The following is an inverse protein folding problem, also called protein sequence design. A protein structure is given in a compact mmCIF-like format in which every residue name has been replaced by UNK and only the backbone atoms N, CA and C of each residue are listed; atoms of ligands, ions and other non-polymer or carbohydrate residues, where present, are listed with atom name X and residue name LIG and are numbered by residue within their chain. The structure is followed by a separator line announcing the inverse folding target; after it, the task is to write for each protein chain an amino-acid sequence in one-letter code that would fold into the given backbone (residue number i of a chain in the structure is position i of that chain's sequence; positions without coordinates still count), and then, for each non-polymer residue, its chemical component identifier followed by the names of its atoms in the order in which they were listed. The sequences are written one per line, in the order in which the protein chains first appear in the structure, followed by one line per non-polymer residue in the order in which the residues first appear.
data_IF_632077723530
#
_entry.id   IF_632077723530
#
_cell.length_a   1.000
_cell.length_b   1.000
_cell.length_c   1.000
_cell.angle_alpha   90.00
_cell.angle_beta   90.00
_cell.angle_gamma   90.00
#
_symmetry.space_group_name_H-M   'P 1'
#
loop_
_entity.id
_entity.type
_entity.pdbx_description
1 polymer ?
#
# COMPACT_ATOMS: atom_id res chain seq x y z
N UNK A 1 -74.37 8.70 -20.05
CA UNK A 1 -72.79 8.74 -19.48
C UNK A 1 -73.31 7.88 -18.28
N UNK A 2 -72.73 6.76 -18.93
CA UNK A 2 -71.18 5.83 -18.28
C UNK A 2 -71.64 5.40 -16.52
N UNK A 3 -71.20 4.02 -16.14
CA UNK A 3 -71.05 3.08 -16.66
C UNK A 3 -70.69 2.35 -15.64
N UNK A 4 -70.94 0.87 -15.91
CA UNK A 4 -70.13 -0.58 -15.31
C UNK A 4 -70.30 -0.54 -13.88
N UNK A 5 -70.72 -1.17 -13.22
CA UNK A 5 -70.33 -3.25 -13.51
C UNK A 5 -69.31 -3.24 -12.94
N UNK A 6 -68.93 -3.80 -11.79
CA UNK A 6 -68.17 -5.35 -11.63
C UNK A 6 -66.99 -5.87 -10.72
N UNK A 7 -67.21 -6.28 -10.02
CA UNK A 7 -66.84 -7.57 -9.64
C UNK A 7 -65.70 -7.29 -8.44
N UNK A 8 -65.56 -7.86 -7.01
CA UNK A 8 -64.63 -8.03 -6.41
C UNK A 8 -63.83 -9.15 -6.77
N UNK A 9 -62.66 -9.27 -7.58
CA UNK A 9 -61.87 -9.67 -8.15
C UNK A 9 -60.90 -11.08 -6.47
N UNK A 10 -61.49 -11.87 -6.32
CA UNK A 10 -60.72 -13.02 -5.51
C UNK A 10 -58.86 -12.91 -5.91
N UNK A 11 -57.93 -12.22 -5.41
CA UNK A 11 -56.60 -12.39 -5.62
C UNK A 11 -56.03 -13.80 -4.66
N UNK A 12 -55.97 -14.43 -5.58
CA UNK A 12 -55.70 -15.85 -4.86
C UNK A 12 -54.20 -15.64 -4.46
N UNK A 13 -53.84 -15.62 -2.90
CA UNK A 13 -53.14 -16.13 -2.25
C UNK A 13 -52.23 -16.82 -2.54
N UNK A 14 -52.03 -17.36 -3.57
CA UNK A 14 -51.03 -19.02 -3.97
C UNK A 14 -50.01 -18.40 -5.08
N UNK A 15 -49.67 -17.32 -5.77
CA UNK A 15 -48.51 -17.19 -6.69
C UNK A 15 -47.11 -16.21 -6.22
N UNK A 16 -47.11 -16.02 -4.91
CA UNK A 16 -45.46 -15.43 -4.16
C UNK A 16 -44.58 -16.64 -3.83
N UNK A 17 -44.84 -17.47 -3.63
CA UNK A 17 -43.82 -17.83 -3.28
C UNK A 17 -43.42 -19.25 -3.92
N UNK A 18 -43.66 -19.37 -5.52
CA UNK A 18 -42.82 -20.13 -6.40
C UNK A 18 -41.66 -19.32 -7.39
N UNK A 19 -42.67 -17.77 -7.86
CA UNK A 19 -41.45 -17.06 -8.09
C UNK A 19 -40.57 -16.40 -7.42
N UNK A 20 -40.44 -16.63 -6.25
CA UNK A 20 -39.59 -15.76 -5.36
C UNK A 20 -38.57 -17.60 -5.20
N UNK A 21 -38.56 -18.55 -5.76
CA UNK A 21 -38.40 -19.72 -5.38
C UNK A 21 -36.88 -19.35 -6.65
N UNK A 22 -37.89 -19.45 -8.19
CA UNK A 22 -36.66 -19.54 -9.30
C UNK A 22 -35.92 -18.09 -10.03
N UNK A 23 -36.46 -17.04 -8.61
CA UNK A 23 -34.99 -15.73 -8.92
C UNK A 23 -33.93 -16.67 -7.96
N UNK A 24 -33.94 -17.10 -7.04
CA UNK A 24 -32.79 -17.60 -6.78
C UNK A 24 -31.91 -19.10 -7.41
N UNK A 25 -32.55 -19.53 -8.50
CA UNK A 25 -31.81 -20.29 -9.22
C UNK A 25 -31.24 -19.83 -10.52
N UNK A 26 -32.14 -18.51 -10.82
CA UNK A 26 -31.41 -17.94 -12.26
C UNK A 26 -30.37 -16.71 -11.79
N UNK A 27 -30.23 -16.46 -10.83
CA UNK A 27 -29.26 -15.14 -10.53
C UNK A 27 -27.97 -16.01 -10.85
N UNK A 28 -27.09 -15.11 -11.33
CA UNK A 28 -25.97 -15.61 -11.90
C UNK A 28 -25.17 -15.99 -10.45
N UNK A 29 -25.07 -16.88 -10.14
CA UNK A 29 -24.15 -17.14 -8.54
C UNK A 29 -22.84 -16.61 -9.50
N UNK A 30 -22.56 -15.29 -9.27
CA UNK A 30 -21.13 -14.83 -8.89
C UNK A 30 -20.47 -15.68 -8.03
N UNK A 31 -20.45 -16.77 -8.20
CA UNK A 31 -19.04 -17.66 -7.77
C UNK A 31 -17.84 -16.86 -7.15
N UNK A 32 -18.27 -16.12 -6.07
CA UNK A 32 -16.90 -15.58 -5.41
C UNK A 32 -16.07 -16.59 -5.38
N UNK A 33 -14.76 -16.18 -6.08
CA UNK A 33 -13.84 -17.08 -6.01
C UNK A 33 -12.95 -16.78 -4.30
N UNK A 34 -13.99 -17.11 -3.55
CA UNK A 34 -13.08 -17.44 -2.40
C UNK A 34 -13.47 -18.82 -1.71
N UNK A 35 -12.51 -19.66 -2.21
CA UNK A 35 -12.07 -20.57 -1.71
C UNK A 35 -11.11 -21.43 -3.11
N UNK A 36 -10.72 -20.80 -3.73
CA UNK A 36 -9.28 -21.05 -4.30
C UNK A 36 -8.59 -20.64 -3.78
N UNK A 37 -7.24 -20.91 -3.07
CA UNK A 37 -5.89 -20.62 -2.30
C UNK A 37 -5.22 -19.11 -2.75
N UNK A 38 -5.67 -18.17 -2.81
CA UNK A 38 -4.80 -17.05 -3.23
C UNK A 38 -3.73 -16.88 -2.22
N UNK A 39 -2.66 -17.33 -3.66
CA UNK A 39 -1.35 -17.55 -2.97
C UNK A 39 -1.16 -16.07 -2.79
N UNK A 40 -0.95 -16.08 -1.69
CA UNK A 40 -0.26 -14.76 -0.45
C UNK A 40 0.69 -14.69 -1.42
N UNK A 41 1.01 -13.02 -2.01
CA UNK A 41 1.43 -12.24 -2.61
C UNK A 41 2.97 -12.56 -2.53
N UNK A 42 3.85 -12.68 -3.22
CA UNK A 42 5.22 -13.04 -3.03
C UNK A 42 5.81 -12.22 -2.90
N UNK A 43 6.57 -12.40 -1.34
CA UNK A 43 7.30 -11.90 -0.55
C UNK A 43 8.27 -10.62 -1.31
N UNK A 44 8.63 -9.20 -0.85
CA UNK A 44 9.36 -8.61 -1.71
C UNK A 44 10.53 -8.09 -1.17
N UNK A 45 10.94 -9.20 -1.78
CA UNK A 45 12.75 -9.11 -0.95
C UNK A 45 13.14 -7.70 -1.16
N UNK A 46 14.02 -7.66 -0.62
CA UNK A 46 15.23 -6.09 -0.48
C UNK A 46 15.46 -5.86 -2.01
N UNK A 47 14.91 -4.64 -2.42
CA UNK A 47 15.06 -3.64 -3.52
C UNK A 47 15.84 -2.53 -3.14
N UNK A 48 17.50 -2.93 -4.08
CA UNK A 48 17.68 -1.41 -3.96
C UNK A 48 17.46 -0.25 -5.08
N UNK A 49 17.32 0.94 -4.45
CA UNK A 49 17.05 2.16 -4.90
C UNK A 49 18.63 3.16 -4.89
N UNK A 50 18.93 3.60 -5.83
CA UNK A 50 19.73 5.25 -5.41
C UNK A 50 18.52 6.39 -5.93
N UNK A 51 19.26 7.45 -5.06
CA UNK A 51 18.46 8.57 -5.38
C UNK A 51 20.09 9.66 -5.38
N UNK A 52 20.60 9.72 -7.07
CA UNK A 52 21.23 10.26 -6.97
C UNK A 52 21.73 11.57 -6.52
N UNK A 53 23.24 11.77 -5.56
CA UNK A 53 23.48 13.08 -5.00
C UNK A 53 22.18 13.51 -3.37
N UNK A 54 21.98 12.51 -3.47
CA UNK A 54 20.67 12.35 -2.18
C UNK A 54 20.83 11.43 -1.12
N UNK A 55 20.63 10.31 -1.53
CA UNK A 55 20.44 9.17 -0.63
C UNK A 55 20.45 7.63 -1.80
N UNK A 56 21.02 6.44 -1.08
CA UNK A 56 21.00 5.24 -1.11
C UNK A 56 19.56 4.28 -0.23
N UNK A 57 18.96 3.65 -1.01
CA UNK A 57 18.20 3.19 -0.31
C UNK A 57 17.13 1.46 -0.63
N UNK A 58 17.08 0.84 0.84
CA UNK A 58 16.79 -0.67 0.22
C UNK A 58 15.19 -0.61 0.82
N UNK A 59 14.44 -1.26 -0.01
CA UNK A 59 13.03 -1.32 0.96
C UNK A 59 12.20 -3.33 0.20
N UNK A 60 12.04 -3.96 1.96
CA UNK A 60 11.24 -5.03 1.44
C UNK A 60 9.95 -5.11 2.04
N UNK A 61 9.69 -6.57 1.97
CA UNK A 61 8.65 -6.56 3.21
C UNK A 61 8.85 -7.35 3.85
N UNK A 62 8.35 -7.23 5.23
CA UNK A 62 9.16 -8.26 6.42
C UNK A 62 7.94 -8.24 7.19
N UNK A 63 7.23 -10.24 6.97
CA UNK A 63 6.04 -10.59 7.60
C UNK A 63 5.13 -8.88 7.10
N UNK A 64 4.24 -8.42 8.03
CA UNK A 64 2.67 -7.02 7.41
C UNK A 64 3.63 -6.45 7.34
N UNK A 65 4.49 -5.53 7.64
CA UNK A 65 5.24 -4.67 7.18
C UNK A 65 5.87 -4.58 6.02
N UNK A 66 5.88 -3.30 5.64
CA UNK A 66 7.16 -2.50 4.35
C UNK A 66 8.26 -1.75 5.43
N UNK A 67 9.52 -2.26 5.25
CA UNK A 67 10.56 -1.67 5.96
C UNK A 67 11.23 -1.42 4.86
N UNK A 68 12.31 -0.22 5.49
CA UNK A 68 13.65 0.72 4.51
C UNK A 68 14.24 0.94 5.34
N UNK A 69 15.70 0.74 4.89
CA UNK A 69 16.71 1.34 4.87
C UNK A 69 17.25 2.54 4.11
N UNK A 70 17.38 3.48 4.61
CA UNK A 70 17.64 4.67 3.80
C UNK A 70 19.44 5.18 4.36
N UNK A 71 20.19 5.25 3.42
CA UNK A 71 21.55 5.95 3.73
C UNK A 71 21.75 6.88 2.91
N UNK A 72 23.13 7.85 3.68
CA UNK A 72 23.63 8.88 3.16
C UNK A 72 24.00 8.56 0.95
N UNK A 73 24.15 9.64 0.31
CA UNK A 73 24.79 9.15 -1.22
C UNK A 73 25.74 9.14 -1.20
N UNK A 74 26.52 7.79 -1.54
CA UNK A 74 28.07 7.29 -1.85
C UNK A 74 28.13 6.28 -0.25
N UNK A 75 26.98 5.89 0.89
CA UNK A 75 27.15 5.26 2.12
C UNK A 75 28.62 3.99 1.37
N UNK A 76 27.67 2.69 0.75
CA UNK A 76 28.41 1.99 0.34
C UNK A 76 29.24 1.75 0.03
N UNK A 77 29.96 3.12 -0.75
CA UNK A 77 31.09 3.26 -1.51
C UNK A 77 31.96 3.26 -0.72
N UNK A 78 32.02 4.39 0.54
CA UNK A 78 32.61 5.40 1.22
C UNK A 78 33.00 4.18 2.42
N UNK A 79 32.10 2.95 2.83
CA UNK A 79 32.36 2.00 3.78
C UNK A 79 33.13 0.62 2.62
N UNK A 80 33.27 0.17 2.32
CA UNK A 80 33.52 -0.94 1.73
C UNK A 80 35.05 -0.12 1.40
N UNK A 81 35.51 0.90 1.13
CA UNK A 81 36.62 1.63 0.86
C UNK A 81 37.05 1.99 2.14
N UNK A 82 36.50 1.86 3.28
CA UNK A 82 36.82 1.57 4.68
C UNK A 82 37.15 3.68 4.98
N UNK A 83 36.29 4.36 4.64
CA UNK A 83 36.71 6.02 4.47
C UNK A 83 35.69 6.38 5.26
N UNK A 84 35.96 7.61 5.67
CA UNK A 84 34.63 8.54 6.38
C UNK A 84 33.48 8.40 5.68
N UNK A 85 32.21 7.85 6.87
CA UNK A 85 30.99 7.65 6.47
C UNK A 85 30.30 9.11 5.92
N UNK A 86 29.49 9.46 4.99
CA UNK A 86 28.91 10.19 4.56
C UNK A 86 27.52 10.51 5.38
N UNK A 87 27.03 11.82 5.57
CA UNK A 87 26.35 12.22 6.59
C UNK A 87 24.83 12.75 5.14
N UNK A 88 23.80 12.45 6.04
CA UNK A 88 22.73 13.09 5.49
C UNK A 88 22.98 14.75 5.07
N UNK A 89 21.97 15.50 4.19
CA UNK A 89 21.83 16.63 4.27
C UNK A 89 21.04 17.82 5.43
N UNK A 90 21.03 18.57 5.77
CA UNK A 90 20.41 18.82 6.72
C UNK A 90 18.84 18.92 6.53
N UNK A 91 18.14 19.02 7.36
CA UNK A 91 16.60 18.59 7.24
C UNK A 91 16.34 17.51 6.18
N UNK A 92 17.31 16.40 6.09
CA UNK A 92 16.69 15.03 5.47
C UNK A 92 15.55 14.57 5.98
N UNK A 93 15.44 14.92 7.71
CA UNK A 93 14.75 14.27 8.16
C UNK A 93 12.80 14.87 8.03
N UNK A 94 13.20 16.42 8.33
CA UNK A 94 11.73 16.51 7.50
C UNK A 94 11.30 16.45 6.06
N UNK A 95 11.94 15.78 5.13
CA UNK A 95 11.89 15.67 4.08
C UNK A 95 11.12 14.35 4.00
N UNK A 96 12.20 13.28 4.93
CA UNK A 96 11.66 12.04 5.11
C UNK A 96 10.34 11.58 5.88
N UNK A 97 9.90 12.48 6.48
CA UNK A 97 8.45 12.96 7.30
C UNK A 97 7.46 13.04 6.38
N UNK A 98 7.63 14.28 5.20
CA UNK A 98 7.05 14.53 4.32
C UNK A 98 5.97 13.69 3.34
N UNK A 99 7.65 13.41 3.14
CA UNK A 99 7.54 11.89 1.73
C UNK A 99 6.62 10.91 2.53
N UNK A 100 6.92 10.34 3.27
CA UNK A 100 6.31 8.99 4.20
C UNK A 100 4.86 9.25 5.04
N UNK A 101 4.86 10.68 5.43
CA UNK A 101 3.54 10.59 5.92
C UNK A 101 2.39 11.16 4.86
N UNK A 102 2.82 11.05 3.38
CA UNK A 102 1.75 11.65 2.44
C UNK A 102 1.39 9.76 1.90
N UNK A 103 1.77 8.91 2.17
CA UNK A 103 2.12 7.49 1.51
C UNK A 103 1.12 6.65 2.58
N UNK A 104 2.10 6.69 3.72
CA UNK A 104 1.42 6.17 5.40
C UNK A 104 1.09 6.53 6.26
N UNK A 105 0.18 7.99 5.71
CA UNK A 105 -0.56 8.72 6.91
C UNK A 105 0.07 8.36 8.11
N UNK A 106 -0.92 8.05 8.99
CA UNK A 106 -0.15 7.97 10.54
C UNK A 106 -0.03 6.22 10.81
N UNK A 107 0.06 5.82 10.07
CA UNK A 107 0.97 4.05 10.02
C UNK A 107 2.37 3.62 9.81
N UNK A 108 3.06 4.65 10.10
CA UNK A 108 4.73 4.41 10.02
C UNK A 108 5.84 5.36 11.23
N UNK A 109 6.62 4.74 10.88
CA UNK A 109 7.59 4.90 12.07
C UNK A 109 8.82 4.78 11.81
N UNK A 110 10.09 5.82 12.50
CA UNK A 110 11.44 5.43 11.79
C UNK A 110 12.14 6.17 13.06
N UNK A 111 13.26 5.17 12.95
CA UNK A 111 14.28 5.85 14.09
C UNK A 111 16.03 5.86 12.89
N UNK A 112 16.88 6.71 14.23
CA UNK A 112 17.80 6.97 13.18
C UNK A 112 18.93 5.85 13.57
N UNK A 113 19.85 4.93 13.52
CA UNK A 113 20.90 4.15 13.74
C UNK A 113 21.96 5.08 13.33
N UNK A 114 22.68 5.53 14.83
CA UNK A 114 23.74 6.32 15.19
C UNK A 114 25.17 5.63 14.60
N UNK A 115 25.05 4.29 14.34
CA UNK A 115 26.42 3.87 13.93
C UNK A 115 26.45 3.64 13.07
N UNK A 116 25.69 3.65 11.88
CA UNK A 116 25.34 3.45 10.64
C UNK A 116 25.50 4.52 9.93
N UNK A 117 24.79 5.99 10.74
CA UNK A 117 24.40 6.67 10.18
C UNK A 117 23.40 6.58 9.61
N UNK A 118 22.19 5.56 9.54
CA UNK A 118 21.50 5.74 8.39
C UNK A 118 19.86 5.57 9.37
N UNK A 119 18.61 6.00 8.24
CA UNK A 119 17.12 5.84 8.42
C UNK A 119 16.36 4.45 8.48
N UNK A 120 16.26 3.65 9.68
CA UNK A 120 15.26 2.84 8.99
C UNK A 120 13.88 3.04 9.84
N UNK A 121 12.84 2.69 8.40
CA UNK A 121 12.11 3.49 8.13
C UNK A 121 10.79 2.03 8.36
N UNK A 122 9.75 1.82 8.93
CA UNK A 122 9.03 0.73 9.46
C UNK A 122 7.37 1.83 9.08
N UNK A 123 6.36 0.80 8.39
CA UNK A 123 5.23 1.04 7.80
C UNK A 123 4.34 0.00 8.21
N UNK A 124 3.85 -0.40 9.94
CA UNK A 124 3.36 -1.38 9.90
C UNK A 124 2.04 -1.60 9.14
N UNK A 125 1.68 -3.11 8.87
CA UNK A 125 0.56 -3.19 7.77
C UNK A 125 0.59 -3.18 6.41
N UNK A 126 1.63 -2.52 6.08
CA UNK A 126 1.58 -2.20 4.70
C UNK A 126 2.82 -3.18 3.79
N UNK A 127 2.89 -3.95 4.38
CA UNK A 127 3.44 -4.99 3.60
C UNK A 127 2.58 -6.11 3.20
N UNK A 128 1.66 -6.18 4.28
CA UNK A 128 0.11 -7.30 3.45
C UNK A 128 -0.72 -6.26 2.60
N UNK A 129 -0.26 -5.20 1.96
CA UNK A 129 -1.09 -4.51 1.05
C UNK A 129 -0.99 -5.07 -0.50
N UNK A 130 -1.69 -5.46 -1.87
CA UNK A 130 -1.50 -5.71 -2.47
C UNK A 130 -0.35 -4.80 -3.29
N UNK A 131 -0.33 -3.11 -3.01
CA UNK A 131 0.46 -2.24 -3.73
C UNK A 131 1.41 -2.39 -2.81
N UNK A 132 1.94 -2.89 -2.17
CA UNK A 132 3.33 -2.74 -1.17
C UNK A 132 4.37 -1.86 -1.82
N UNK A 133 4.41 -2.90 -2.66
CA UNK A 133 5.68 -2.12 -3.99
C UNK A 133 5.51 -1.03 -4.75
N UNK A 134 4.26 -0.54 -4.86
CA UNK A 134 3.54 0.69 -5.66
C UNK A 134 4.31 2.03 -4.68
N UNK A 135 3.05 1.38 -3.34
CA UNK A 135 3.40 2.35 -2.27
C UNK A 135 5.23 2.66 -1.73
N UNK A 136 5.84 1.77 -1.59
CA UNK A 136 7.45 1.92 -1.47
C UNK A 136 7.97 2.69 -2.35
N UNK A 137 7.75 2.56 -3.73
CA UNK A 137 8.25 3.26 -4.95
C UNK A 137 8.07 4.86 -4.72
N UNK A 138 6.31 4.75 -4.56
CA UNK A 138 5.39 6.22 -4.41
C UNK A 138 6.28 7.14 -3.08
N UNK A 139 6.37 6.57 -1.79
CA UNK A 139 6.94 6.68 -0.74
C UNK A 139 8.66 7.49 -1.23
N UNK A 140 9.13 7.04 -1.79
CA UNK A 140 11.06 7.08 -2.12
C UNK A 140 11.01 8.49 -3.68
N UNK A 141 10.05 8.34 -4.56
CA UNK A 141 9.43 9.11 -5.35
C UNK A 141 9.37 10.37 -4.95
N UNK A 142 8.32 10.53 -3.90
CA UNK A 142 7.82 11.57 -3.09
C UNK A 142 9.30 12.07 -1.81
N UNK A 143 10.05 11.20 -1.43
CA UNK A 143 11.47 11.79 -1.12
C UNK A 143 12.16 12.00 -2.12
N UNK A 144 12.85 11.79 -2.86
CA UNK A 144 13.56 12.24 -4.24
C UNK A 144 13.20 13.59 -4.62
N UNK A 145 11.86 14.00 -4.60
CA UNK A 145 10.96 15.06 -4.88
C UNK A 145 11.38 16.21 -4.45
N UNK A 146 10.50 16.28 -3.12
CA UNK A 146 10.73 16.45 -2.06
C UNK A 146 12.77 17.18 -1.56
N UNK A 147 13.78 16.27 -2.14
CA UNK A 147 15.31 16.93 -1.52
C UNK A 147 15.61 17.63 -2.82
N UNK A 148 15.09 17.36 -4.11
CA UNK A 148 15.63 18.11 -5.35
C UNK A 148 14.99 19.11 -5.90
N UNK A 149 13.43 19.27 -5.42
CA UNK A 149 13.14 20.93 -5.53
C UNK A 149 13.15 21.52 -4.35
N UNK A 150 13.99 21.56 -3.47
CA UNK A 150 14.66 22.84 -2.58
C UNK A 150 15.46 23.64 -3.50
N UNK A 151 14.58 24.55 -4.11
CA UNK A 151 15.34 26.12 -4.51
C UNK A 151 14.65 27.14 -3.75
#
# INVERSE_FOLDING_TARGET
MWSERSSEGVVSEKSSTELDSLKKELSPIVVKEADSGVKGFDPLNFQPVMSPSNYEAEFAAKGEDLIFHVWPWKFHESDRAGKIRPRFRKGFETHLNTAFGKVFFSKWEYSFDEDMGSYFVRAPGAGSSQFMRENAIEALENLHSAMTNEE
#
